data_IF_721228917092
#
_entry.id   IF_721228917092
#
_cell.length_a   1.000
_cell.length_b   1.000
_cell.length_c   1.000
_cell.angle_alpha   90.00
_cell.angle_beta   90.00
_cell.angle_gamma   90.00
#
_symmetry.space_group_name_H-M   'P 1'
#
loop_
_entity.id
_entity.type
_entity.pdbx_description
1 polymer ?
#
# COMPACT_ATOMS: atom_id res chain seq x y z
N UNK A 1 29.17 -8.90 9.76
CA UNK A 1 27.84 -8.84 8.61
C UNK A 1 26.91 -7.95 8.53
N UNK A 2 26.60 -7.04 9.09
CA UNK A 2 25.80 -6.37 8.99
C UNK A 2 24.37 -6.91 9.41
N UNK A 3 24.00 -7.53 10.07
CA UNK A 3 22.75 -8.29 10.77
C UNK A 3 22.06 -7.55 11.77
N UNK A 4 23.07 -6.93 12.20
CA UNK A 4 22.58 -5.84 13.45
C UNK A 4 22.30 -4.29 13.20
N UNK A 5 22.59 -4.18 11.70
CA UNK A 5 22.36 -2.61 11.50
C UNK A 5 21.62 -1.96 11.38
N UNK A 6 19.95 -2.69 11.22
CA UNK A 6 19.07 -2.34 11.18
C UNK A 6 18.54 -1.85 12.69
N UNK A 7 19.02 -2.50 13.33
CA UNK A 7 18.79 -1.86 14.81
C UNK A 7 20.10 -0.97 15.72
N UNK A 8 20.91 -0.90 14.99
CA UNK A 8 21.84 0.37 14.93
C UNK A 8 21.22 1.27 14.59
N UNK A 9 20.41 1.55 13.04
CA UNK A 9 20.19 2.38 12.74
C UNK A 9 18.95 3.05 13.36
N UNK A 10 17.72 2.16 13.80
CA UNK A 10 17.23 2.29 14.37
C UNK A 10 17.38 3.31 15.98
N UNK A 11 18.26 2.62 16.65
CA UNK A 11 18.67 3.66 18.18
C UNK A 11 19.44 4.88 17.49
N UNK A 12 20.00 4.69 16.46
CA UNK A 12 20.66 6.07 15.93
C UNK A 12 19.37 7.14 16.10
N UNK A 13 18.32 6.63 15.06
CA UNK A 13 16.99 7.44 14.35
C UNK A 13 16.73 7.97 16.38
N UNK A 14 16.40 7.23 17.02
CA UNK A 14 15.25 7.20 18.46
C UNK A 14 16.83 8.41 19.24
N UNK A 15 17.54 8.37 19.31
CA UNK A 15 18.26 9.20 20.20
C UNK A 15 18.57 10.63 19.19
N UNK A 16 18.55 10.56 17.97
CA UNK A 16 18.79 12.05 17.06
C UNK A 16 18.31 13.25 17.58
N UNK A 17 18.99 14.14 17.83
CA UNK A 17 18.31 15.03 18.22
C UNK A 17 17.19 15.40 17.04
N UNK A 18 15.73 15.48 18.04
CA UNK A 18 14.50 15.84 17.18
C UNK A 18 14.76 17.64 17.01
N UNK A 19 15.11 18.57 16.10
CA UNK A 19 14.42 19.89 15.58
C UNK A 19 13.33 20.17 14.71
N UNK A 20 12.85 21.21 15.29
CA UNK A 20 11.83 21.88 14.31
C UNK A 20 12.17 22.88 13.63
N UNK A 21 12.00 23.19 12.65
CA UNK A 21 12.41 24.54 11.95
C UNK A 21 11.66 25.93 12.37
N UNK A 22 12.29 27.10 12.57
CA UNK A 22 11.80 28.26 13.43
C UNK A 22 10.71 28.51 12.49
N UNK A 23 10.48 27.88 11.24
CA UNK A 23 9.30 29.01 10.20
C UNK A 23 7.90 27.88 10.32
N UNK A 24 8.15 26.91 10.72
CA UNK A 24 6.93 25.67 10.67
C UNK A 24 6.22 25.83 11.68
N UNK A 25 4.83 25.22 11.30
CA UNK A 25 4.14 25.28 12.05
C UNK A 25 3.82 23.94 12.98
N UNK A 26 4.38 24.04 14.18
CA UNK A 26 4.56 23.30 15.19
C UNK A 26 3.58 22.06 15.53
N UNK A 27 2.70 22.16 14.96
CA UNK A 27 1.37 21.69 15.99
C UNK A 27 1.41 20.25 14.29
N UNK A 28 1.23 21.20 13.27
CA UNK A 28 0.99 20.34 12.35
C UNK A 28 2.10 19.58 11.80
N UNK A 29 3.39 19.88 11.34
CA UNK A 29 4.54 19.49 12.21
C UNK A 29 5.09 18.46 12.63
N UNK A 30 4.51 17.95 13.82
CA UNK A 30 4.55 17.27 14.98
C UNK A 30 3.32 16.14 14.60
N UNK A 31 2.10 16.77 14.13
CA UNK A 31 1.26 15.40 13.83
C UNK A 31 1.15 14.81 12.52
N UNK A 32 1.96 15.39 11.49
CA UNK A 32 1.64 14.75 10.20
C UNK A 32 1.99 13.37 10.16
N UNK A 33 3.61 13.40 10.61
CA UNK A 33 3.99 11.43 11.25
C UNK A 33 3.45 10.89 11.55
N UNK A 34 3.00 11.17 12.93
CA UNK A 34 1.43 10.28 13.81
C UNK A 34 1.17 10.07 13.06
N UNK A 35 0.07 10.87 12.27
CA UNK A 35 -0.67 10.30 11.34
C UNK A 35 -0.54 9.94 10.44
N UNK A 36 0.33 9.12 9.47
CA UNK A 36 1.00 8.43 9.03
C UNK A 36 1.85 7.36 9.17
N UNK A 37 2.38 6.91 10.61
CA UNK A 37 2.20 5.87 11.25
C UNK A 37 0.89 4.99 11.85
N UNK A 38 0.17 6.40 12.26
CA UNK A 38 -0.94 5.49 12.94
C UNK A 38 -2.27 5.34 11.80
N UNK A 39 -1.93 5.54 10.60
CA UNK A 39 -3.27 5.34 9.20
C UNK A 39 -2.67 3.97 9.09
N UNK A 40 -1.25 3.70 8.75
CA UNK A 40 -0.31 2.78 8.34
C UNK A 40 -0.42 1.12 9.48
N UNK A 41 -0.30 1.62 10.44
CA UNK A 41 -1.03 0.31 12.10
C UNK A 41 -1.86 0.15 11.89
N UNK A 42 -3.00 1.11 11.79
CA UNK A 42 -4.43 1.00 11.70
C UNK A 42 -5.04 0.03 10.37
N UNK A 43 -4.79 0.25 9.37
CA UNK A 43 -5.00 -0.68 8.17
C UNK A 43 -4.95 -2.13 8.05
N UNK A 44 -3.57 -2.36 9.05
CA UNK A 44 -3.42 -3.45 9.14
C UNK A 44 -4.36 -4.33 10.24
N UNK A 45 -5.49 -3.57 11.14
CA UNK A 45 -6.18 -4.56 11.99
C UNK A 45 -7.42 -5.37 11.42
N UNK A 46 -7.60 -4.88 9.70
CA UNK A 46 -8.01 -5.18 8.86
C UNK A 46 -7.94 -7.00 8.47
N UNK A 47 -6.36 -6.68 7.84
CA UNK A 47 -5.87 -7.91 7.57
C UNK A 47 -6.18 -9.55 7.98
N UNK A 48 -6.35 -10.75 8.15
CA UNK A 48 -6.83 -11.67 8.12
C UNK A 48 -5.76 -12.58 7.99
N UNK A 49 -5.02 -13.01 9.27
CA UNK A 49 -3.87 -13.48 8.83
C UNK A 49 -3.93 -15.34 9.08
N UNK A 50 -5.26 -15.59 9.54
CA UNK A 50 -5.62 -16.64 9.89
C UNK A 50 -7.24 -16.80 10.04
N UNK A 51 -7.91 -17.89 9.66
CA UNK A 51 -9.24 -18.32 10.27
C UNK A 51 -9.60 -17.87 11.33
N UNK A 52 -9.11 -17.48 12.34
CA UNK A 52 -9.02 -17.57 14.14
C UNK A 52 -8.01 -16.03 14.34
N UNK A 53 -7.12 -15.85 13.50
CA UNK A 53 -6.36 -14.73 13.78
C UNK A 53 -6.61 -13.66 13.05
N UNK A 54 -7.24 -12.70 13.70
CA UNK A 54 -7.16 -11.70 13.00
C UNK A 54 -7.60 -9.98 14.17
N UNK A 55 -7.19 -9.12 14.09
CA UNK A 55 -7.26 -8.30 15.17
C UNK A 55 -8.88 -7.52 14.99
N UNK A 56 -9.43 -7.22 14.21
CA UNK A 56 -11.00 -7.14 14.10
C UNK A 56 -11.49 -7.71 12.89
N UNK A 57 -12.98 -8.50 12.29
CA UNK A 57 -13.48 -9.12 11.64
C UNK A 57 -14.78 -7.90 11.77
N UNK A 58 -14.51 -6.92 10.15
CA UNK A 58 -15.30 -5.84 9.79
C UNK A 58 -16.01 -6.41 8.60
N UNK A 59 -17.45 -6.29 8.49
CA UNK A 59 -17.77 -6.07 7.39
C UNK A 59 -17.82 -5.87 6.36
N UNK A 60 -17.32 -4.60 6.85
CA UNK A 60 -16.93 -3.24 6.02
C UNK A 60 -15.35 -3.23 5.33
N UNK A 61 -14.42 -4.62 5.99
CA UNK A 61 -13.02 -4.15 6.61
C UNK A 61 -12.45 -3.34 5.11
N UNK A 62 -12.56 -3.85 3.63
CA UNK A 62 -11.93 -3.05 2.49
C UNK A 62 -12.17 -1.95 2.59
N UNK A 63 -13.58 -1.14 3.10
CA UNK A 63 -13.28 0.56 2.85
C UNK A 63 -13.05 0.78 3.93
N UNK A 64 -12.82 0.41 5.12
CA UNK A 64 -11.80 0.65 6.35
C UNK A 64 -10.26 0.80 5.92
N UNK A 65 -9.86 0.02 5.08
CA UNK A 65 -8.39 0.01 4.99
C UNK A 65 -8.20 1.50 3.36
N UNK A 66 -9.69 1.25 2.41
CA UNK A 66 -9.69 2.66 1.61
C UNK A 66 -9.24 3.38 2.09
N UNK A 67 -10.41 4.02 3.58
CA UNK A 67 -10.52 5.54 4.05
C UNK A 67 -9.32 5.86 4.96
N UNK A 68 -8.42 4.97 5.39
CA UNK A 68 -7.32 4.76 5.91
C UNK A 68 -5.60 5.20 5.05
N UNK A 69 -5.80 5.09 3.71
CA UNK A 69 -4.93 5.43 2.79
C UNK A 69 -5.36 6.54 2.80
N UNK A 70 -6.69 7.14 2.66
CA UNK A 70 -7.20 8.06 1.68
C UNK A 70 -6.61 9.62 3.21
N UNK A 71 -6.62 8.93 4.28
CA UNK A 71 -6.53 9.79 5.67
C UNK A 71 -4.47 9.79 5.54
N UNK A 72 -3.64 8.67 5.31
CA UNK A 72 -2.12 8.38 5.06
C UNK A 72 -2.18 10.01 3.60
N UNK A 73 -3.01 10.06 3.04
CA UNK A 73 -2.43 11.08 1.87
C UNK A 73 -2.19 12.67 2.67
N UNK A 74 -3.21 12.79 3.14
CA UNK A 74 -2.75 14.18 4.25
C UNK A 74 -1.90 13.91 5.04
N UNK A 75 -1.41 13.21 5.66
CA UNK A 75 -0.22 13.61 6.30
C UNK A 75 0.78 14.45 5.65
N UNK A 76 1.18 13.04 4.68
CA UNK A 76 2.35 13.90 3.66
C UNK A 76 1.87 15.14 3.19
N UNK A 77 1.16 15.35 2.44
CA UNK A 77 0.28 16.66 2.28
C UNK A 77 0.38 17.91 3.64
N UNK A 78 0.04 17.84 4.54
CA UNK A 78 0.45 18.39 6.00
C UNK A 78 1.72 18.97 6.31
N UNK A 79 2.56 17.44 6.11
CA UNK A 79 4.37 17.05 6.44
C UNK A 79 4.80 18.20 5.68
N UNK A 80 4.34 18.08 4.44
CA UNK A 80 4.87 19.50 3.12
C UNK A 80 4.66 20.48 3.70
N UNK A 81 3.60 20.69 4.00
CA UNK A 81 3.10 22.01 4.07
C UNK A 81 3.73 22.91 5.28
N UNK A 82 3.44 22.11 6.22
CA UNK A 82 4.36 22.58 7.87
C UNK A 82 5.47 22.88 7.75
N UNK A 83 6.20 21.99 6.80
CA UNK A 83 7.76 22.44 6.79
C UNK A 83 7.96 23.76 6.18
N UNK A 84 7.17 24.82 6.21
CA UNK A 84 7.44 25.97 4.93
C UNK A 84 8.42 25.88 4.14
N UNK A 85 8.81 25.30 3.72
CA UNK A 85 10.06 24.92 2.63
C UNK A 85 9.17 24.73 1.06
N UNK A 86 9.88 25.64 0.07
CA UNK A 86 8.98 25.42 -0.77
C UNK A 86 9.09 24.09 -1.62
N UNK A 87 10.60 22.71 -1.25
CA UNK A 87 11.00 21.83 -2.16
C UNK A 87 10.03 21.10 -1.16
N UNK A 88 9.82 21.42 -0.20
CA UNK A 88 8.68 19.78 0.91
C UNK A 88 7.15 20.39 0.27
N UNK A 89 6.88 21.26 -0.14
CA UNK A 89 5.43 21.73 -0.05
C UNK A 89 5.14 21.05 -1.85
N UNK A 90 6.13 21.13 -2.43
CA UNK A 90 6.69 20.58 -3.84
C UNK A 90 6.39 18.85 -3.77
N UNK A 91 6.84 18.90 -3.25
CA UNK A 91 6.76 17.30 -2.91
C UNK A 91 5.96 16.41 -2.22
N UNK A 92 5.47 17.48 -0.79
CA UNK A 92 3.94 16.76 -0.51
C UNK A 92 3.20 16.94 -1.92
N UNK A 93 2.72 17.96 -2.90
CA UNK A 93 1.85 17.95 -3.57
C UNK A 93 1.91 16.99 -4.62
N UNK A 94 2.76 16.33 -5.33
CA UNK A 94 3.44 15.64 -5.91
C UNK A 94 2.97 14.37 -5.49
N UNK A 95 3.34 13.96 -4.02
CA UNK A 95 2.95 13.04 -3.57
C UNK A 95 1.49 12.98 -3.21
N UNK A 96 0.76 13.65 -2.76
CA UNK A 96 -0.42 13.79 -2.37
C UNK A 96 -1.57 13.00 -4.17
N UNK A 97 -1.05 14.23 -4.98
CA UNK A 97 -1.40 13.96 -6.43
C UNK A 97 -1.46 12.75 -7.02
N UNK A 98 -0.43 12.05 -6.85
CA UNK A 98 -0.03 10.07 -7.50
C UNK A 98 -0.71 9.97 -6.60
N UNK A 99 -0.66 9.57 -5.45
CA UNK A 99 -1.29 9.08 -4.42
C UNK A 99 -2.76 8.79 -4.40
N UNK A 100 -3.50 9.80 -4.40
CA UNK A 100 -4.97 10.17 -5.24
C UNK A 100 -5.28 9.45 -6.44
N UNK A 101 -3.95 9.57 -7.16
CA UNK A 101 -4.72 8.92 -8.59
C UNK A 101 -4.55 7.46 -9.10
N UNK A 102 -3.80 7.06 -8.01
CA UNK A 102 -3.44 6.02 -7.76
C UNK A 102 -4.27 4.67 -7.06
N UNK A 103 -4.41 5.39 -6.25
CA UNK A 103 -6.04 5.16 -4.99
C UNK A 103 -7.37 4.73 -5.85
N UNK A 104 -7.63 6.09 -7.00
CA UNK A 104 -8.62 5.71 -7.89
C UNK A 104 -8.58 4.41 -8.69
N UNK A 105 -7.29 4.14 -9.21
CA UNK A 105 -6.71 2.70 -10.08
C UNK A 105 -6.90 1.68 -8.88
N UNK A 106 -6.43 1.53 -7.93
CA UNK A 106 -6.78 0.49 -7.12
C UNK A 106 -8.38 0.35 -6.44
N UNK A 107 -9.17 0.99 -5.95
CA UNK A 107 -10.25 0.93 -5.68
C UNK A 107 -10.89 0.25 -6.98
N UNK A 108 -10.94 0.77 -8.16
CA UNK A 108 -11.92 -0.09 -8.83
C UNK A 108 -11.12 -1.25 -9.46
N UNK A 109 -9.76 -1.99 -9.53
CA UNK A 109 -9.62 -2.91 -9.48
C UNK A 109 -10.21 -3.61 -8.11
N UNK A 110 -9.97 -3.61 -7.03
CA UNK A 110 -10.94 -4.61 -5.93
C UNK A 110 -12.01 -4.23 -6.05
N UNK A 111 -12.54 -3.43 -6.84
CA UNK A 111 -14.46 -3.49 -6.95
C UNK A 111 -14.64 -5.14 -7.82
N UNK A 112 -13.68 -5.68 -8.40
CA UNK A 112 -13.66 -6.60 -9.30
C UNK A 112 -13.80 -7.76 -8.59
N UNK A 113 -12.72 -7.91 -7.51
CA UNK A 113 -12.79 -8.83 -6.61
C UNK A 113 -13.59 -9.08 -5.65
N UNK A 114 -14.74 -7.62 -5.05
CA UNK A 114 -15.47 -7.79 -4.18
C UNK A 114 -17.09 -8.22 -4.94
N UNK A 115 -17.34 -7.64 -6.67
CA UNK A 115 -18.54 -8.05 -7.12
C UNK A 115 -18.11 -9.80 -7.46
N UNK A 116 -16.96 -10.47 -7.25
CA UNK A 116 -16.97 -11.98 -7.67
C UNK A 116 -17.52 -12.92 -6.04
N UNK A 117 -16.49 -11.91 -4.82
CA UNK A 117 -17.20 -12.55 -3.39
C UNK A 117 -17.84 -11.99 -3.59
N UNK A 118 -19.03 -10.97 -3.13
CA UNK A 118 -20.61 -10.43 -2.61
C UNK A 118 -20.20 -10.03 -1.72
N UNK A 119 -18.86 -9.96 -1.28
CA UNK A 119 -18.63 -9.18 0.21
C UNK A 119 -17.58 -8.21 0.34
N UNK A 120 -17.21 -7.17 1.40
CA UNK A 120 -16.22 -5.88 1.80
C UNK A 120 -15.96 -6.81 2.82
N UNK A 121 -15.98 -8.40 3.51
CA UNK A 121 -14.94 -8.62 4.81
C UNK A 121 -13.94 -9.34 3.71
N UNK A 122 -12.86 -9.06 4.15
CA UNK A 122 -11.72 -9.58 4.03
C UNK A 122 -11.54 -11.31 4.04
N UNK A 123 -12.30 -11.98 5.29
CA UNK A 123 -12.27 -13.12 5.53
C UNK A 123 -13.15 -14.03 4.65
N UNK A 124 -14.87 -13.67 4.20
CA UNK A 124 -15.20 -14.08 3.52
C UNK A 124 -14.68 -14.12 1.96
N UNK A 125 -13.91 -13.17 1.15
CA UNK A 125 -13.08 -12.77 0.34
C UNK A 125 -11.92 -13.91 0.11
N UNK A 126 -11.77 -14.21 1.17
CA UNK A 126 -10.72 -15.13 1.31
C UNK A 126 -11.16 -16.88 1.21
N UNK A 127 -12.59 -17.46 2.13
CA UNK A 127 -13.66 -17.75 1.64
C UNK A 127 -13.64 -18.31 0.44
N UNK A 128 -14.32 -17.69 -0.49
CA UNK A 128 -14.85 -17.53 -1.72
C UNK A 128 -13.69 -17.74 -2.83
N UNK A 129 -12.33 -17.61 -2.51
CA UNK A 129 -11.42 -18.50 -3.16
C UNK A 129 -10.92 -19.58 -2.62
N UNK A 130 -11.70 -20.58 -2.15
CA UNK A 130 -11.28 -22.05 -1.88
C UNK A 130 -11.35 -22.53 -3.27
N UNK A 131 -12.01 -22.60 -3.61
CA UNK A 131 -12.05 -23.97 -5.17
C UNK A 131 -11.29 -23.01 -6.49
N UNK A 132 -11.27 -21.47 -6.59
CA UNK A 132 -10.66 -21.19 -7.70
C UNK A 132 -9.61 -19.36 -7.05
N UNK A 133 -8.72 -19.37 -6.92
CA UNK A 133 -7.62 -17.68 -6.77
C UNK A 133 -8.15 -16.83 -7.61
N UNK A 134 -8.25 -15.89 -7.65
CA UNK A 134 -8.83 -14.55 -7.87
C UNK A 134 -7.88 -13.85 -8.96
N UNK A 135 -6.42 -14.47 -8.76
CA UNK A 135 -5.87 -14.06 -9.53
C UNK A 135 -5.66 -14.46 -10.57
N UNK A 136 -6.94 -16.09 -10.96
CA UNK A 136 -7.07 -16.02 -12.61
C UNK A 136 -8.55 -15.42 -13.15
N UNK A 137 -9.44 -15.29 -12.77
CA UNK A 137 -10.57 -15.01 -13.28
C UNK A 137 -10.50 -12.96 -13.18
N UNK A 138 -9.38 -12.30 -12.05
CA UNK A 138 -9.05 -11.17 -12.19
C UNK A 138 -7.81 -10.48 -12.57
N UNK A 139 -7.00 -11.50 -13.21
CA UNK A 139 -5.42 -11.17 -13.69
C UNK A 139 -5.30 -9.81 -14.14
N UNK A 140 -5.86 -9.28 -14.96
CA UNK A 140 -6.16 -7.79 -15.43
C UNK A 140 -6.41 -6.68 -13.79
N UNK A 141 -7.05 -7.01 -13.53
CA UNK A 141 -7.63 -6.33 -11.76
C UNK A 141 -5.94 -6.60 -10.70
N UNK A 142 -5.85 -8.18 -11.05
CA UNK A 142 -4.22 -8.30 -10.04
C UNK A 142 -3.10 -7.14 -10.45
N UNK A 143 -2.85 -7.06 -12.09
CA UNK A 143 -2.00 -6.66 -12.61
C UNK A 143 -1.85 -5.08 -12.62
N UNK A 144 -2.89 -4.34 -12.52
CA UNK A 144 -3.72 -2.48 -12.31
C UNK A 144 -3.13 -2.77 -10.31
N UNK A 145 -3.82 -3.67 -9.86
CA UNK A 145 -3.73 -3.40 -8.23
C UNK A 145 -2.33 -3.88 -7.92
N UNK A 146 -1.37 -4.48 -8.15
CA UNK A 146 0.44 -4.89 -8.08
C UNK A 146 1.29 -3.07 -8.47
N UNK A 147 0.43 -2.71 -9.59
CA UNK A 147 0.98 -1.50 -10.00
C UNK A 147 0.20 -0.47 -9.23
N UNK A 148 -0.65 -0.07 -9.01
CA UNK A 148 -1.38 0.95 -8.19
C UNK A 148 -0.14 0.88 -6.67
N UNK A 149 -0.45 -0.37 -6.36
CA UNK A 149 0.07 -0.46 -4.97
C UNK A 149 1.44 -0.31 -4.77
N UNK A 150 2.39 -0.51 -6.07
CA UNK A 150 3.76 0.14 -6.12
C UNK A 150 3.92 1.75 -5.86
N UNK A 151 2.53 2.17 -6.61
CA UNK A 151 2.37 3.74 -6.97
C UNK A 151 2.38 4.59 -5.41
N UNK A 152 1.42 4.02 -4.98
CA UNK A 152 0.76 4.40 -3.55
C UNK A 152 1.99 4.02 -2.32
N UNK A 153 2.48 3.12 -2.58
CA UNK A 153 3.42 2.73 -1.82
C UNK A 153 4.99 3.99 -1.64
N UNK A 154 4.95 5.06 -2.64
CA UNK A 154 6.13 5.44 -3.52
C UNK A 154 7.52 4.97 -3.35
N UNK A 155 7.50 3.69 -3.86
CA UNK A 155 8.48 2.82 -4.30
C UNK A 155 8.91 3.04 -5.20
N UNK A 156 9.87 2.67 -5.79
CA UNK A 156 10.91 2.75 -7.09
C UNK A 156 9.82 1.40 -7.93
N UNK A 157 9.73 1.65 -9.41
CA UNK A 157 9.72 3.09 -9.97
C UNK A 157 9.00 4.35 -9.46
N UNK A 158 8.23 4.47 -8.85
CA UNK A 158 7.22 5.04 -8.63
C UNK A 158 7.22 6.30 -7.72
N UNK A 159 8.96 6.43 -7.34
CA UNK A 159 9.14 7.26 -5.85
C UNK A 159 9.24 8.51 -6.59
N UNK A 160 8.50 9.33 -7.36
CA UNK A 160 8.42 11.12 -7.44
C UNK A 160 8.41 11.85 -6.57
N UNK A 161 8.15 11.49 -5.39
CA UNK A 161 7.68 12.72 -4.37
C UNK A 161 9.12 12.67 -3.25
N UNK A 162 10.32 11.53 -3.22
CA UNK A 162 11.01 11.46 -2.80
C UNK A 162 12.50 11.80 -3.60
N UNK A 163 12.50 12.30 -4.94
CA UNK A 163 13.64 12.23 -5.40
C UNK A 163 14.44 12.83 -5.18
N UNK A 164 15.33 12.77 -4.44
CA UNK A 164 16.77 13.35 -4.38
C UNK A 164 17.25 14.36 -5.07
N UNK A 165 17.53 13.25 -6.16
CA UNK A 165 17.40 14.85 -7.60
C UNK A 165 17.00 15.93 -7.92
N UNK A 166 15.46 15.49 -8.04
CA UNK A 166 14.51 16.82 -8.54
C UNK A 166 14.00 17.83 -7.23
N UNK A 167 13.97 17.07 -5.76
CA UNK A 167 13.10 18.27 -5.22
C UNK A 167 13.94 17.57 -3.45
N UNK A 168 15.87 17.29 -3.51
CA UNK A 168 16.32 16.93 -2.34
C UNK A 168 15.80 16.19 -1.01
N UNK A 169 15.20 15.00 -1.57
CA UNK A 169 14.12 14.18 -0.53
C UNK A 169 12.79 14.66 0.01
N UNK A 170 12.16 15.89 -0.76
CA UNK A 170 10.78 16.00 -1.16
C UNK A 170 10.49 16.84 0.72
N UNK A 171 8.71 15.90 0.78
CA UNK A 171 8.33 16.02 2.01
C UNK A 171 9.31 16.18 3.18
N UNK A 172 9.96 15.00 3.23
CA UNK A 172 11.09 14.76 4.68
C UNK A 172 12.42 15.54 4.20
N UNK A 173 12.71 16.72 3.78
CA UNK A 173 13.52 17.64 3.82
C UNK A 173 13.88 18.12 5.60
N UNK A 174 13.06 18.81 5.71
CA UNK A 174 13.22 19.62 7.55
C UNK A 174 12.68 18.35 8.19
N UNK A 175 12.71 16.92 7.63
CA UNK A 175 12.34 16.32 8.86
C UNK A 175 13.58 15.33 9.35
N UNK A 176 13.89 15.56 10.81
CA UNK A 176 14.70 14.74 11.62
C UNK A 176 14.64 13.98 12.62
N UNK A 177 15.28 13.00 13.09
CA UNK A 177 15.25 11.96 14.31
C UNK A 177 13.94 11.40 14.03
N UNK A 178 13.21 11.03 15.21
CA UNK A 178 12.05 10.10 15.19
C UNK A 178 11.00 10.40 14.70
N UNK A 179 11.04 11.78 14.19
CA UNK A 179 9.72 12.27 13.31
C UNK A 179 9.72 11.83 11.74
N UNK A 180 11.02 12.45 11.43
CA UNK A 180 11.47 11.02 9.94
C UNK A 180 11.62 9.65 9.82
N UNK A 181 12.01 9.48 11.11
CA UNK A 181 11.58 7.85 11.28
C UNK A 181 10.06 6.83 11.19
N UNK A 182 9.34 7.62 11.45
CA UNK A 182 7.57 7.24 11.25
C UNK A 182 7.35 7.26 10.30
N UNK A 183 7.58 8.64 9.67
CA UNK A 183 7.51 8.83 7.92
C UNK A 183 8.26 7.18 7.20
N UNK A 184 9.45 6.95 7.15
CA UNK A 184 10.01 5.94 6.51
C UNK A 184 9.55 5.05 7.13
N UNK A 185 9.50 4.67 8.72
CA UNK A 185 8.62 2.83 9.16
C UNK A 185 7.36 3.37 8.47
N UNK A 186 6.22 3.77 8.69
CA UNK A 186 5.21 3.89 7.90
C UNK A 186 5.23 3.74 6.43
N UNK A 187 5.83 3.60 5.79
CA UNK A 187 6.00 3.35 4.15
C UNK A 187 6.24 2.06 4.20
N UNK A 188 7.67 1.66 4.58
CA UNK A 188 7.67 0.17 5.12
C UNK A 188 6.72 -0.57 5.55
N UNK A 189 5.73 -0.41 6.51
CA UNK A 189 4.32 -0.99 6.66
C UNK A 189 3.67 -1.36 6.14
N UNK A 190 3.54 0.08 5.36
CA UNK A 190 2.33 -0.26 3.88
C UNK A 190 2.85 -1.20 2.56
N UNK A 191 4.21 -1.51 2.84
CA UNK A 191 4.80 -2.18 1.28
C UNK A 191 4.18 -3.60 2.12
N UNK A 192 4.41 -3.75 3.17
CA UNK A 192 4.36 -5.13 3.94
C UNK A 192 2.37 -5.24 3.61
N UNK A 193 1.63 -3.71 4.19
CA UNK A 193 0.75 -3.88 3.87
C UNK A 193 0.05 -4.10 2.39
N UNK A 194 0.56 -3.51 1.41
CA UNK A 194 -0.22 -3.74 0.02
C UNK A 194 0.22 -5.39 -0.23
N UNK A 195 1.18 -5.95 0.27
CA UNK A 195 1.68 -7.40 -0.20
C UNK A 195 0.92 -8.17 0.12
N UNK A 196 0.05 -7.89 1.54
CA UNK A 196 -0.43 -9.00 2.26
C UNK A 196 -1.62 -8.74 2.25
N UNK A 197 -2.13 -7.40 1.54
CA UNK A 197 -3.40 -7.21 0.87
C UNK A 197 -3.81 -7.80 -0.88
N UNK A 198 -2.61 -8.21 -1.39
CA UNK A 198 -2.37 -8.79 -2.52
C UNK A 198 -2.39 -10.50 -2.56
N UNK A 199 -2.32 -10.76 -1.41
CA UNK A 199 -2.10 -12.16 -0.90
C UNK A 199 -3.51 -12.53 -0.41
N UNK A 200 -4.33 -11.29 0.22
CA UNK A 200 -5.92 -11.89 0.73
C UNK A 200 -6.69 -11.76 -0.02
N UNK A 201 -6.55 -11.03 -1.39
CA UNK A 201 -7.52 -10.90 -2.28
C UNK A 201 -7.56 -11.53 -3.67
N UNK A 202 -6.16 -11.72 -3.92
CA UNK A 202 -6.03 -12.73 -4.74
C UNK A 202 -5.46 -14.17 -4.97
N UNK A 203 -4.85 -14.46 -3.59
CA UNK A 203 -4.02 -15.49 -3.48
C UNK A 203 -4.49 -16.58 -2.19
N UNK A 204 -5.86 -16.14 -1.75
CA UNK A 204 -6.52 -17.18 -1.25
C UNK A 204 -5.83 -16.76 0.25
N UNK A 205 -5.16 -15.38 0.72
CA UNK A 205 -4.60 -15.03 2.07
C UNK A 205 -4.14 -16.66 2.67
N UNK A 206 -4.19 -17.19 3.86
CA UNK A 206 -3.99 -18.11 4.70
C UNK A 206 -4.39 -20.14 3.93
N UNK A 207 -5.01 -19.71 2.71
CA UNK A 207 -5.32 -20.84 2.00
C UNK A 207 -4.13 -21.49 1.44
N UNK A 208 -4.24 -22.83 1.52
CA UNK A 208 -2.75 -23.64 0.87
C UNK A 208 -3.07 -23.54 -0.68
N UNK A 209 -1.54 -23.53 -1.50
CA UNK A 209 -1.47 -23.52 -3.33
C UNK A 209 -2.36 -24.75 -3.34
N UNK A 210 -3.15 -24.87 -4.42
CA UNK A 210 -3.49 -25.83 -5.01
C UNK A 210 -5.00 -27.08 -4.11
N UNK A 211 -5.27 -26.50 -2.68
CA UNK A 211 -5.75 -27.26 -1.98
C UNK A 211 -5.16 -28.36 -0.72
N UNK A 212 -3.47 -28.06 -1.15
CA UNK A 212 -2.80 -28.97 -0.67
C UNK A 212 -2.83 -28.79 0.95
N UNK A 213 -3.30 -29.23 1.69
CA UNK A 213 -3.47 -29.60 3.18
C UNK A 213 -2.26 -30.65 3.91
N UNK A 214 -1.20 -29.61 4.25
CA UNK A 214 0.01 -30.08 4.38
C UNK A 214 -0.71 -30.67 6.21
N UNK A 215 -1.14 -31.50 6.91
CA UNK A 215 -1.08 -31.94 8.53
C UNK A 215 -0.47 -30.88 9.63
N UNK A 216 0.40 -31.00 9.13
CA UNK A 216 1.84 -30.20 10.19
C UNK A 216 1.87 -28.33 9.59
N UNK A 217 1.19 -27.84 8.74
CA UNK A 217 1.58 -26.81 8.53
C UNK A 217 0.67 -25.92 8.98
N UNK A 218 0.68 -24.39 10.02
CA UNK A 218 -0.47 -23.97 10.72
C UNK A 218 -0.63 -22.96 9.12
N UNK A 219 -1.85 -22.48 9.01
CA UNK A 219 -2.17 -21.65 7.53
C UNK A 219 -1.38 -20.28 7.81
N UNK A 220 -0.83 -19.61 8.98
CA UNK A 220 -0.45 -18.45 9.06
C UNK A 220 1.34 -18.57 8.40
N UNK A 221 1.93 -19.88 8.04
CA UNK A 221 3.02 -19.81 7.55
C UNK A 221 2.77 -19.84 6.17
N UNK A 222 1.52 -20.12 5.30
CA UNK A 222 1.16 -20.24 3.94
C UNK A 222 0.70 -18.34 3.55
N UNK A 223 0.29 -18.05 4.58
CA UNK A 223 -0.13 -16.17 4.72
C UNK A 223 1.43 -15.74 4.52
N UNK A 224 2.22 -16.00 5.44
CA UNK A 224 3.53 -15.35 5.73
C UNK A 224 4.47 -15.38 4.47
N UNK A 225 4.27 -16.76 3.88
CA UNK A 225 5.38 -17.11 2.46
C UNK A 225 4.67 -16.18 1.49
N UNK A 226 3.85 -16.50 1.55
CA UNK A 226 3.33 -15.55 -0.16
C UNK A 226 2.96 -14.35 0.38
N UNK A 227 3.18 -14.09 1.59
CA UNK A 227 3.42 -12.29 1.88
C UNK A 227 4.68 -11.62 1.39
N UNK A 228 5.38 -12.69 2.10
CA UNK A 228 6.99 -12.27 1.60
C UNK A 228 7.81 -12.25 0.32
N UNK A 229 6.77 -13.68 -0.49
CA UNK A 229 7.31 -13.37 -1.84
C UNK A 229 7.05 -11.90 -2.51
N UNK A 230 5.80 -11.17 -1.95
CA UNK A 230 5.59 -10.65 -2.62
C UNK A 230 6.13 -8.68 -2.02
N UNK A 231 6.37 -9.10 -0.82
CA UNK A 231 7.69 -8.02 -0.06
C UNK A 231 9.19 -7.85 -1.08
N UNK A 232 9.53 -9.12 -1.19
CA UNK A 232 10.63 -9.76 -2.17
C UNK A 232 10.64 -9.05 -3.76
N UNK A 233 9.26 -9.03 -3.89
CA UNK A 233 8.97 -8.81 -5.39
C UNK A 233 9.46 -6.77 -5.63
N UNK A 234 8.53 -6.20 -4.87
CA UNK A 234 9.12 -4.96 -4.49
C UNK A 234 10.11 -4.48 -4.64
N UNK A 235 11.08 -5.31 -3.64
CA UNK A 235 12.80 -5.23 -3.50
C UNK A 235 13.29 -5.17 -4.71
N UNK A 236 13.12 -6.35 -5.60
CA UNK A 236 13.45 -6.69 -6.85
C UNK A 236 13.25 -5.79 -7.93
N UNK A 237 11.58 -5.23 -8.12
CA UNK A 237 11.12 -4.14 -8.45
C UNK A 237 12.30 -2.99 -8.73
N UNK A 238 12.94 -2.39 -7.11
CA UNK A 238 13.45 -1.51 -7.33
C UNK A 238 14.96 -2.02 -8.09
N UNK A 239 15.45 -2.53 -8.22
CA UNK A 239 17.03 -3.32 -8.60
C UNK A 239 16.88 -3.38 -10.08
N UNK A 240 15.59 -3.53 -10.70
CA UNK A 240 15.40 -3.88 -11.73
C UNK A 240 14.41 -2.72 -13.17
N UNK A 241 13.96 -2.20 -12.13
CA UNK A 241 13.20 -1.11 -13.22
C UNK A 241 13.32 0.13 -13.25
N UNK A 242 13.96 0.94 -14.71
CA UNK A 242 14.01 2.45 -14.59
C UNK A 242 12.65 3.58 -14.10
N UNK A 243 13.81 4.82 -13.35
CA UNK A 243 12.75 5.28 -13.01
C UNK A 243 11.93 6.38 -14.25
N UNK A 244 10.51 6.46 -14.34
CA UNK A 244 10.11 7.62 -15.12
C UNK A 244 9.97 8.60 -14.95
N UNK A 245 9.45 9.33 -15.76
CA UNK A 245 9.24 11.41 -15.19
C UNK A 245 8.05 11.19 -14.90
N UNK A 246 7.65 12.25 -13.80
CA UNK A 246 6.63 12.44 -13.05
C UNK A 246 4.56 12.38 -14.37
N UNK A 247 5.30 13.36 -15.27
CA UNK A 247 4.07 13.35 -16.48
C UNK A 247 3.99 11.89 -17.08
N UNK A 248 4.68 11.25 -17.43
CA UNK A 248 5.04 9.68 -17.92
C UNK A 248 3.59 9.22 -16.89
N UNK A 249 4.30 9.13 -15.68
CA UNK A 249 4.01 8.23 -14.34
C UNK A 249 2.07 8.72 -14.48
N UNK A 250 1.84 9.85 -14.26
CA UNK A 250 0.38 10.61 -14.60
C UNK A 250 -0.25 10.19 -15.50
N UNK A 251 0.34 10.17 -17.31
CA UNK A 251 0.06 10.17 -18.06
C UNK A 251 -0.69 8.04 -18.25
N UNK A 252 0.44 7.52 -17.89
CA UNK A 252 0.10 5.90 -17.63
C UNK A 252 -1.27 5.31 -16.71
N UNK A 253 -1.25 6.04 -15.44
CA UNK A 253 -2.63 5.84 -14.34
C UNK A 253 -3.89 6.52 -15.66
N UNK A 254 -3.68 7.57 -16.02
CA UNK A 254 -4.72 8.00 -15.94
C UNK A 254 -5.27 7.76 -17.62
N UNK A 255 -4.86 7.36 -19.23
CA UNK A 255 -4.84 6.69 -19.97
C UNK A 255 -4.80 5.69 -19.84
N UNK A 256 -3.85 4.59 -19.30
CA UNK A 256 -4.13 3.56 -19.57
C UNK A 256 -4.88 2.17 -18.51
N UNK A 257 -3.87 2.56 -16.74
CA UNK A 257 -4.75 1.45 -15.71
C UNK A 257 -6.28 2.41 -15.98
N UNK A 258 -6.76 3.20 -15.78
CA UNK A 258 -7.95 4.02 -15.65
C UNK A 258 -8.80 2.84 -16.54
N UNK A 259 -9.02 3.32 -17.72
CA UNK A 259 -9.66 2.37 -18.88
C UNK A 259 -9.40 0.87 -18.58
N UNK A 260 -8.62 0.58 -18.62
CA UNK A 260 -8.40 -0.92 -18.12
C UNK A 260 -9.28 -1.74 -17.04
N UNK A 261 -9.12 -0.93 -15.78
CA UNK A 261 -9.58 -1.22 -14.65
C UNK A 261 -11.45 -1.07 -14.79
N UNK A 262 -11.81 -0.38 -15.76
CA UNK A 262 -13.10 0.30 -16.30
C UNK A 262 -14.08 -0.79 -16.90
N UNK A 263 -13.03 -1.34 -17.87
CA UNK A 263 -13.04 -2.25 -18.79
C UNK A 263 -13.43 -3.89 -17.82
N UNK A 264 -12.50 -3.87 -17.41
CA UNK A 264 -12.12 -5.35 -16.67
C UNK A 264 -13.12 -5.19 -15.50
N UNK A 265 -13.87 -4.31 -14.41
CA UNK A 265 -15.00 -4.17 -13.76
C UNK A 265 -16.37 -4.69 -14.53
N UNK A 266 -16.92 -4.11 -15.65
CA UNK A 266 -17.37 -3.66 -16.94
C UNK A 266 -17.63 -5.69 -16.97
N UNK A 267 -16.23 -6.16 -17.51
CA UNK A 267 -16.42 -7.25 -18.05
C UNK A 267 -16.77 -8.31 -16.74
N UNK A 268 -16.25 -8.34 -15.50
CA UNK A 268 -16.64 -9.18 -14.55
C UNK A 268 -17.93 -9.19 -14.24
N UNK A 269 -18.91 -7.63 -14.60
CA UNK A 269 -20.04 -7.98 -13.99
C UNK A 269 -20.69 -7.91 -15.08
N UNK A 270 -20.63 -8.41 -16.32
CA UNK A 270 -21.35 -8.99 -17.50
C UNK A 270 -21.11 -10.54 -16.95
N UNK A 271 -20.40 -11.04 -17.07
CA UNK A 271 -19.91 -12.61 -16.63
C UNK A 271 -20.63 -13.02 -15.53
N UNK A 272 -20.53 -12.06 -14.43
CA UNK A 272 -21.74 -12.46 -13.60
C UNK A 272 -22.83 -12.64 -13.86
N UNK A 273 -23.65 -11.26 -14.29
CA UNK A 273 -24.67 -12.11 -14.44
C UNK A 273 -25.18 -12.81 -15.55
N UNK A 274 -24.48 -12.99 -16.58
CA UNK A 274 -24.43 -14.01 -17.34
C UNK A 274 -24.72 -15.35 -16.81
N UNK A 275 -24.31 -15.51 -15.63
CA UNK A 275 -23.83 -16.99 -15.01
C UNK A 275 -24.99 -17.17 -13.72
N UNK A 276 -25.57 -15.98 -13.35
CA UNK A 276 -27.00 -15.80 -13.14
C UNK A 276 -28.21 -16.02 -13.74
N UNK A 277 -28.47 -16.29 -14.68
CA UNK A 277 -29.41 -15.81 -15.76
C UNK A 277 -28.81 -17.06 -16.18
#
# INVERSE_FOLDING_TARGET
GGMFQIVADMLKIMFKEDWTPKFADKLTFRLAPAVAMATAVLSFMVIPVSPTLGVADMSIGLLFFMAMAGIAVYAVLFGGWASNNKYSLLGGLRSAAQTISYEVFLGISLMGVVAIAGSFNLREIVEAQRDVWFVIPQFIGFIIFVIAGVAVTHRHPFDQPEAEQELAEGYHVEYGGMKWGMFFVAEYVNVVLISALIVTLFFGGWLAPFNLEIPFVPPVFWFVIKTAFFVMMFVLARGSLMRPRYDQVMNFGWKICLPLALVNLLVTGAVILMNQA
#
